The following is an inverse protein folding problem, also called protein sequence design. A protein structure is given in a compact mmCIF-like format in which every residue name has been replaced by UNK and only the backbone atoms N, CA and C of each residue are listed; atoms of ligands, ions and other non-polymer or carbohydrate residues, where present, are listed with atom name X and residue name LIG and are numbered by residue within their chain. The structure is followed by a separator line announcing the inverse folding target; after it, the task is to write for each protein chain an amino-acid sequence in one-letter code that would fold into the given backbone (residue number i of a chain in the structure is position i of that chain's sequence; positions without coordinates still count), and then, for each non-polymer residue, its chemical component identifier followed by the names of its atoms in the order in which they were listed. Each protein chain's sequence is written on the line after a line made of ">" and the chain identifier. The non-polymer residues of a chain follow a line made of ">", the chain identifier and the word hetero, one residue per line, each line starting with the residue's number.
data_IF_427207299806
#
_entry.id   IF_427207299806
#
_cell.length_a   1.000
_cell.length_b   1.000
_cell.length_c   1.000
_cell.angle_alpha   90.00
_cell.angle_beta   90.00
_cell.angle_gamma   90.00
#
_symmetry.space_group_name_H-M   'P 1'
#
loop_
_entity.id
_entity.type
_entity.pdbx_description
1 polymer ?
#
# COMPACT_ATOMS: atom_id res chain seq x y z
N UNK A 1 -12.37 8.28 -9.99
CA UNK A 1 -12.15 7.01 -10.03
C UNK A 1 -13.20 6.05 -9.39
N UNK A 2 -14.28 5.25 -9.74
CA UNK A 2 -15.31 4.88 -8.67
C UNK A 2 -14.72 3.39 -9.32
N UNK A 3 -13.99 3.22 -7.63
CA UNK A 3 -13.62 1.52 -7.49
C UNK A 3 -14.26 1.47 -5.71
N UNK A 4 -15.67 1.70 -6.04
CA UNK A 4 -16.60 0.82 -4.71
C UNK A 4 -18.04 1.21 -4.74
N UNK A 5 -18.49 -0.14 -5.10
CA UNK A 5 -19.90 -0.14 -5.58
C UNK A 5 -20.99 0.16 -4.60
N UNK A 6 -20.63 0.26 -3.56
CA UNK A 6 -21.13 0.91 -2.01
C UNK A 6 -20.67 2.52 -1.60
N UNK A 7 -21.38 3.58 -1.83
CA UNK A 7 -20.53 4.96 -1.40
C UNK A 7 -21.04 5.52 -0.13
N UNK A 8 -20.94 4.77 0.61
CA UNK A 8 -21.50 4.71 1.85
C UNK A 8 -20.17 4.79 3.08
N UNK A 9 -19.14 4.38 2.79
CA UNK A 9 -18.22 4.39 4.10
C UNK A 9 -16.42 4.94 3.19
N UNK A 10 -16.42 5.41 2.25
CA UNK A 10 -15.16 5.62 1.88
C UNK A 10 -14.06 4.78 2.23
N UNK A 11 -14.06 2.99 2.22
CA UNK A 11 -13.13 2.13 3.12
C UNK A 11 -13.60 0.81 2.47
N UNK A 12 -12.61 0.15 2.01
CA UNK A 12 -12.74 -1.17 1.43
C UNK A 12 -12.50 -1.95 2.79
N UNK A 13 -13.59 -3.13 3.03
CA UNK A 13 -13.17 -4.11 3.95
C UNK A 13 -12.49 -5.27 3.65
N UNK A 14 -12.08 -5.94 4.50
CA UNK A 14 -10.58 -6.88 4.02
C UNK A 14 -11.21 -8.06 2.97
N UNK A 15 -12.52 -8.09 3.19
CA UNK A 15 -13.21 -9.26 2.21
C UNK A 15 -13.03 -8.22 1.01
N UNK A 16 -13.59 -7.06 0.60
CA UNK A 16 -13.25 -6.09 -0.50
C UNK A 16 -11.56 -6.68 -0.68
N UNK A 17 -10.93 -6.29 -0.21
CA UNK A 17 -9.53 -6.72 -0.35
C UNK A 17 -8.95 -7.89 -0.89
N UNK A 18 -9.77 -9.03 0.01
CA UNK A 18 -9.61 -10.59 -1.13
C UNK A 18 -9.94 -10.19 -2.09
N UNK A 19 -11.12 -10.35 -2.87
CA UNK A 19 -11.95 -10.22 -3.70
C UNK A 19 -11.34 -9.10 -4.80
N UNK A 20 -10.38 -8.24 -4.11
CA UNK A 20 -10.08 -7.39 -5.00
C UNK A 20 -9.79 -7.38 -6.66
N UNK A 21 -10.00 -7.76 -7.67
CA UNK A 21 -9.55 -8.08 -8.89
C UNK A 21 -8.27 -7.65 -9.46
N UNK A 22 -7.23 -8.58 -9.93
CA UNK A 22 -5.98 -8.30 -10.32
C UNK A 22 -5.73 -7.35 -11.26
N UNK A 23 -7.29 -6.96 -12.49
CA UNK A 23 -6.74 -6.34 -13.22
C UNK A 23 -7.11 -4.57 -13.35
N UNK A 24 -8.23 -4.41 -12.08
CA UNK A 24 -8.01 -3.51 -11.62
C UNK A 24 -6.65 -2.82 -10.41
N UNK A 25 -5.80 -3.52 -9.50
CA UNK A 25 -4.83 -3.37 -9.35
C UNK A 25 -3.77 -3.38 -9.86
N UNK A 26 -3.81 -4.11 -11.18
CA UNK A 26 -2.57 -4.29 -12.37
C UNK A 26 -2.89 -2.94 -12.72
N UNK A 27 -4.09 -2.05 -12.86
CA UNK A 27 -4.31 -0.82 -13.77
C UNK A 27 -3.82 0.20 -12.84
N UNK A 28 -4.57 0.09 -11.70
CA UNK A 28 -3.66 1.15 -10.76
C UNK A 28 -2.34 1.23 -10.26
N UNK A 29 -1.57 -0.11 -10.59
CA UNK A 29 -0.02 0.31 -10.35
C UNK A 29 0.73 0.76 -11.58
N UNK A 30 -0.14 0.21 -12.79
CA UNK A 30 0.26 1.43 -13.95
C UNK A 30 -0.07 2.93 -14.35
N UNK A 31 -1.17 2.80 -13.51
CA UNK A 31 -1.18 4.24 -13.77
C UNK A 31 -0.16 5.26 -12.78
N UNK A 32 0.25 4.77 -11.55
CA UNK A 32 0.80 5.16 -10.47
C UNK A 32 2.11 5.25 -11.37
N UNK A 33 2.93 3.79 -11.71
CA UNK A 33 4.35 3.80 -12.70
C UNK A 33 4.33 5.23 -13.28
N UNK A 34 3.30 4.91 -14.21
CA UNK A 34 3.40 5.41 -15.78
C UNK A 34 3.51 6.94 -15.71
N UNK A 35 2.56 7.79 -14.35
CA UNK A 35 1.93 8.90 -14.13
C UNK A 35 3.53 9.73 -13.11
N UNK A 36 4.27 8.73 -12.72
CA UNK A 36 5.31 9.01 -11.69
C UNK A 36 6.78 9.05 -12.29
N UNK A 37 6.74 8.66 -13.88
CA UNK A 37 7.97 7.96 -13.90
C UNK A 37 8.89 6.77 -13.21
N UNK A 38 7.96 6.41 -13.34
CA UNK A 38 8.26 5.16 -12.35
C UNK A 38 8.44 5.33 -10.80
N UNK A 39 8.56 6.39 -10.02
CA UNK A 39 8.66 6.53 -9.06
C UNK A 39 7.78 5.99 -7.92
N UNK A 40 6.28 5.91 -7.67
CA UNK A 40 5.49 5.85 -7.15
C UNK A 40 4.30 4.15 -7.49
N UNK A 41 3.95 3.41 -7.05
CA UNK A 41 2.97 2.33 -7.17
C UNK A 41 3.61 1.23 -6.70
N UNK A 42 2.52 0.26 -6.35
CA UNK A 42 2.51 -0.76 -5.27
C UNK A 42 3.67 -2.12 -5.84
N UNK A 43 3.95 -1.68 -6.95
CA UNK A 43 5.21 -2.59 -7.17
C UNK A 43 6.81 -2.07 -7.23
N UNK A 44 6.56 -0.47 -7.02
CA UNK A 44 7.86 0.32 -6.35
C UNK A 44 7.78 0.20 -4.95
N UNK A 45 6.67 0.04 -3.97
CA UNK A 45 7.00 -0.28 -2.87
C UNK A 45 7.24 -1.65 -2.52
N UNK A 46 6.43 -2.75 -3.07
CA UNK A 46 6.91 -3.75 -2.94
C UNK A 46 8.27 -4.34 -3.32
N UNK A 47 9.03 -3.66 -4.10
CA UNK A 47 10.89 -4.01 -4.60
C UNK A 47 11.24 -2.95 -2.80
N UNK A 48 10.68 -2.49 -2.92
CA UNK A 48 10.95 -1.31 -1.38
C UNK A 48 10.72 -2.65 -0.11
N UNK A 49 9.74 -2.68 -0.17
CA UNK A 49 9.47 -4.08 1.39
C UNK A 49 10.83 -4.99 1.40
N UNK A 50 10.49 -5.84 0.04
CA UNK A 50 11.50 -6.73 -0.07
C UNK A 50 12.97 -6.06 0.08
N UNK A 51 13.37 -5.16 -0.30
CA UNK A 51 14.67 -4.73 0.22
C UNK A 51 15.15 -4.10 1.48
N UNK A 52 14.06 -4.03 2.65
CA UNK A 52 14.02 -3.66 3.62
C UNK A 52 13.85 -4.73 4.56
N UNK A 53 13.89 -6.07 4.10
CA UNK A 53 13.73 -7.20 4.68
C UNK A 53 12.68 -7.74 5.61
N UNK A 54 11.37 -6.96 4.81
CA UNK A 54 10.23 -6.45 5.23
C UNK A 54 10.25 -6.46 6.60
N UNK A 55 10.85 -5.60 6.83
CA UNK A 55 11.20 -4.94 7.89
C UNK A 55 10.02 -3.60 8.08
N UNK A 56 8.83 -3.52 8.91
CA UNK A 56 7.98 -2.23 9.35
C UNK A 56 8.88 -0.86 9.23
N UNK A 57 9.11 -0.59 9.86
CA UNK A 57 10.40 -0.03 10.40
C UNK A 57 11.22 0.61 9.26
N UNK A 58 12.13 0.18 8.62
CA UNK A 58 12.92 0.45 7.58
C UNK A 58 12.07 0.57 6.68
N UNK A 59 10.91 0.35 6.24
CA UNK A 59 10.36 0.76 5.11
C UNK A 59 9.57 2.01 5.54
N UNK A 60 8.92 2.19 6.17
CA UNK A 60 8.38 3.19 6.65
C UNK A 60 9.53 4.32 6.61
N UNK A 61 10.64 3.92 7.38
CA UNK A 61 11.34 5.09 7.21
C UNK A 61 12.00 5.16 5.87
N UNK A 62 12.21 4.23 5.07
CA UNK A 62 12.21 4.45 3.40
C UNK A 62 11.33 5.42 2.76
N UNK A 63 9.95 4.96 2.99
CA UNK A 63 9.30 6.30 1.67
C UNK A 63 9.01 7.05 2.73
N UNK A 64 9.66 7.48 3.84
CA UNK A 64 9.15 8.50 4.71
C UNK A 64 7.56 8.11 5.04
N UNK A 65 7.01 7.65 4.92
CA UNK A 65 5.66 7.51 6.00
C UNK A 65 6.03 7.46 7.65
N UNK A 66 6.33 8.58 8.36
CA UNK A 66 6.28 8.92 9.81
C UNK A 66 5.12 9.36 9.88
N UNK A 67 4.52 8.54 11.06
CA UNK A 67 3.29 9.05 11.94
C UNK A 67 3.15 9.81 13.17
N UNK A 68 4.35 10.32 13.61
CA UNK A 68 4.93 11.13 14.59
C UNK A 68 5.91 12.44 14.29
N UNK A 69 6.46 12.51 12.82
CA UNK A 69 6.57 13.72 12.57
C UNK A 69 5.52 14.52 11.37
N UNK A 70 5.34 15.65 11.89
CA UNK A 70 4.22 16.69 10.76
C UNK A 70 5.02 16.40 9.23
N UNK A 71 5.10 15.46 8.61
CA UNK A 71 5.40 15.07 7.17
C UNK A 71 3.90 14.67 6.57
N UNK A 72 3.55 16.06 6.36
CA UNK A 72 2.39 16.15 5.58
C UNK A 72 2.48 14.94 4.57
N UNK A 73 1.84 14.16 4.35
CA UNK A 73 1.61 13.67 3.08
C UNK A 73 1.89 14.25 1.86
N UNK A 74 2.94 14.12 1.24
CA UNK A 74 3.57 14.46 0.09
C UNK A 74 3.08 14.38 -1.14
N UNK A 75 1.74 15.27 -1.19
CA UNK A 75 1.16 14.68 -3.20
C UNK A 75 1.95 15.07 -4.41
N UNK A 76 3.02 14.95 -4.81
CA UNK A 76 4.01 15.52 -5.51
C UNK A 76 5.06 14.61 -6.09
N UNK A 77 5.40 14.64 -7.02
CA UNK A 77 6.28 13.79 -7.93
C UNK A 77 8.03 13.80 -7.51
N UNK A 78 8.25 14.85 -6.47
CA UNK A 78 9.31 15.16 -6.29
C UNK A 78 9.43 13.84 -4.97
N UNK A 79 8.27 13.59 -4.04
CA UNK A 79 8.15 12.95 -3.09
C UNK A 79 8.82 11.74 -3.51
N UNK A 80 9.58 11.06 -1.87
CA UNK A 80 10.43 9.50 -1.73
C UNK A 80 10.16 8.50 -2.61
N UNK A 81 10.94 7.98 -3.22
CA UNK A 81 10.42 7.08 -3.92
C UNK A 81 9.93 5.40 -2.77
N UNK A 82 8.41 5.45 -3.94
CA UNK A 82 7.59 4.34 -3.01
C UNK A 82 6.75 5.41 -1.95
N UNK A 83 6.55 6.83 -1.99
CA UNK A 83 5.82 7.26 -0.78
C UNK A 83 4.51 7.44 -1.20
N UNK A 84 3.79 6.93 -2.63
CA UNK A 84 2.70 7.00 -3.11
C UNK A 84 2.02 5.56 -3.66
N UNK A 85 1.54 5.34 -3.76
CA UNK A 85 0.14 5.28 -2.98
C UNK A 85 0.23 5.06 -1.48
N UNK A 86 -0.16 5.96 -0.12
CA UNK A 86 -0.16 5.57 1.05
C UNK A 86 -1.55 4.92 1.78
N UNK A 87 -2.37 5.10 0.52
CA UNK A 87 -4.05 4.71 1.26
C UNK A 87 -3.75 3.03 1.56
N UNK A 88 -3.55 2.42 1.06
CA UNK A 88 -3.47 1.04 0.88
C UNK A 88 -3.51 0.17 2.62
N UNK A 89 -1.69 1.19 2.73
CA UNK A 89 -1.08 0.46 4.27
C UNK A 89 -2.01 1.03 5.10
N UNK A 90 -2.33 1.83 5.15
CA UNK A 90 -3.57 2.63 5.99
C UNK A 90 -4.71 1.56 6.48
N UNK A 91 -5.19 1.29 5.46
CA UNK A 91 -5.96 0.38 5.51
C UNK A 91 -6.29 -0.95 5.95
N UNK A 92 -4.97 -1.69 5.81
CA UNK A 92 -5.00 -3.48 6.40
C UNK A 92 -4.72 -3.16 7.42
N UNK A 93 -3.72 -2.15 7.86
CA UNK A 93 -2.94 -2.13 9.32
C UNK A 93 -4.14 -1.80 10.58
N UNK A 94 -5.50 -0.85 9.98
CA UNK A 94 -6.50 -0.93 11.49
C UNK A 94 -7.25 -1.47 11.67
N UNK A 95 -7.77 -2.35 10.94
CA UNK A 95 -9.01 -3.45 11.20
C UNK A 95 -9.18 -4.64 10.84
N UNK A 96 -8.25 -5.37 10.14
CA UNK A 96 -8.40 -7.17 9.80
C UNK A 96 -7.55 -8.05 9.74
N UNK A 97 -6.62 -7.54 10.80
CA UNK A 97 -5.93 -8.89 11.73
C UNK A 97 -6.03 -8.72 13.26
N UNK A 98 -6.89 -9.32 13.77
CA UNK A 98 -6.90 -9.65 15.11
C UNK A 98 -5.96 -11.08 14.98
N UNK A 99 -4.52 -11.01 14.89
CA UNK A 99 -3.66 -12.12 15.24
C UNK A 99 -2.80 -11.65 16.55
N UNK A 100 -3.43 -12.65 17.55
CA UNK A 100 -2.32 -12.59 18.98
C UNK A 100 -1.23 -12.71 18.79
N UNK A 101 -0.50 -11.18 19.10
CA UNK A 101 1.24 -11.09 19.19
C UNK A 101 1.63 -10.89 17.92
N UNK A 102 1.18 -10.05 17.39
CA UNK A 102 2.05 -9.19 15.89
C UNK A 102 1.53 -8.08 15.96
N UNK A 103 2.63 -7.07 15.32
CA UNK A 103 2.38 -5.83 15.20
C UNK A 103 1.79 -5.64 13.83
N UNK A 104 0.23 -5.18 13.40
CA UNK A 104 -0.74 -5.51 12.91
C UNK A 104 -0.27 -4.73 11.46
N UNK A 105 0.45 -3.98 11.80
CA UNK A 105 0.88 -2.88 10.26
C UNK A 105 1.98 -3.61 9.54
N UNK A 106 2.84 -4.29 10.12
CA UNK A 106 3.80 -5.18 8.74
C UNK A 106 2.80 -6.06 8.44
N UNK A 107 1.63 -7.23 9.15
CA UNK A 107 1.33 -7.89 8.56
C UNK A 107 0.13 -7.32 7.11
N UNK A 108 -0.16 -6.14 7.53
CA UNK A 108 -0.68 -5.77 6.12
C UNK A 108 0.10 -5.48 4.92
N UNK A 109 1.69 -4.90 5.35
CA UNK A 109 2.35 -4.68 4.56
C UNK A 109 2.73 -6.71 3.49
N UNK A 110 2.80 -7.38 4.52
CA UNK A 110 2.83 -8.42 4.38
C UNK A 110 1.61 -9.36 3.06
N UNK A 111 0.62 -9.13 3.61
CA UNK A 111 -0.36 -9.80 2.89
C UNK A 111 -0.44 -8.94 1.83
N UNK A 112 -0.45 -7.66 1.83
CA UNK A 112 -0.28 -6.77 -0.06
C UNK A 112 0.83 -7.74 -0.71
N UNK A 113 1.90 -7.99 -0.04
CA UNK A 113 3.07 -8.63 -1.19
C UNK A 113 2.83 -9.87 -1.44
N UNK A 114 2.21 -10.65 -0.93
CA UNK A 114 1.42 -11.61 -1.34
C UNK A 114 0.09 -11.48 -2.23
N UNK A 115 -0.45 -10.80 -2.19
CA UNK A 115 -1.82 -10.66 -3.02
C UNK A 115 -1.24 -10.23 -4.65
N UNK A 116 0.07 -9.15 -4.06
CA UNK A 116 0.74 -8.31 -5.50
C UNK A 116 1.06 -9.46 -5.90
N UNK A 117 2.27 -10.56 -5.37
CA UNK A 117 2.84 -11.88 -6.01
C UNK A 117 1.54 -12.70 -7.33
N UNK A 118 0.32 -12.88 -6.54
CA UNK A 118 -0.66 -13.33 -7.01
C UNK A 118 -0.97 -13.07 -8.47
N UNK A 119 -1.29 -11.37 -8.32
CA UNK A 119 -1.45 -10.55 -9.66
C UNK A 119 -0.80 -10.43 -10.70
N UNK A 120 0.78 -10.96 -10.26
CA UNK A 120 1.90 -10.63 -11.02
C UNK A 120 2.41 -9.17 -10.67
N UNK A 121 1.93 -8.66 -10.11
CA UNK A 121 2.43 -7.15 -9.74
C UNK A 121 4.00 -6.86 -9.12
#
# INVERSE_FOLDING_TARGET
>A
LWVACCEKLGYLEYSDWVNFPCTDLQTINKLWVTYSNGRFGFSVQKSIWQQTGKDYNKFCEYVKWDYFSNIRMTYELRAPLGHLPHAFVYWLGHKTVIVPGGNSWGLGLQWLDSKLSTCHI
#
